data_IF_599944284566
#
_entry.id   IF_599944284566
#
_cell.length_a   1.000
_cell.length_b   1.000
_cell.length_c   1.000
_cell.angle_alpha   90.00
_cell.angle_beta   90.00
_cell.angle_gamma   90.00
#
_symmetry.space_group_name_H-M   'P 1'
#
loop_
_entity.id
_entity.type
_entity.pdbx_description
1 polymer ?
#
# COMPACT_ATOMS: atom_id res chain seq x y z
N UNK A 1 29.79 41.77 12.14
CA UNK A 1 28.39 42.57 12.66
C UNK A 1 27.19 41.90 11.72
N UNK A 2 26.58 40.88 12.51
CA UNK A 2 25.19 40.63 11.87
C UNK A 2 23.99 41.36 12.43
N UNK A 3 22.91 41.74 11.59
CA UNK A 3 21.79 40.81 11.72
C UNK A 3 20.89 40.08 10.48
N UNK A 4 20.50 39.03 10.97
CA UNK A 4 19.05 38.63 11.33
C UNK A 4 19.25 37.06 12.01
N UNK A 5 18.51 36.96 13.38
CA UNK A 5 18.16 35.69 13.59
C UNK A 5 16.99 35.86 13.91
N UNK A 6 15.71 34.79 13.27
CA UNK A 6 15.04 33.93 14.58
C UNK A 6 14.39 32.50 14.31
N UNK A 7 15.82 32.61 15.55
CA UNK A 7 14.88 32.27 16.98
C UNK A 7 13.88 31.33 16.93
N UNK A 8 14.01 30.66 17.21
CA UNK A 8 13.16 29.69 18.36
C UNK A 8 13.07 29.79 19.72
N UNK A 9 12.05 29.77 20.29
CA UNK A 9 12.04 29.51 21.83
C UNK A 9 10.26 29.40 22.01
N UNK A 10 10.34 28.01 22.33
CA UNK A 10 9.29 27.80 23.54
C UNK A 10 9.03 29.00 24.55
N UNK A 11 8.31 29.32 25.14
CA UNK A 11 7.61 29.47 26.43
C UNK A 11 6.37 29.05 27.27
N UNK A 12 6.39 27.59 27.91
CA UNK A 12 5.44 27.47 28.32
C UNK A 12 5.06 27.95 29.82
N UNK A 13 3.61 29.39 29.39
CA UNK A 13 3.60 29.82 30.72
C UNK A 13 2.74 29.20 31.60
N UNK A 14 2.75 28.33 32.54
CA UNK A 14 2.31 27.31 33.74
C UNK A 14 2.10 29.03 34.28
N UNK A 15 0.34 29.39 34.31
CA UNK A 15 -0.83 30.32 35.18
C UNK A 15 -0.88 29.50 36.07
N UNK A 16 -0.60 29.83 37.23
CA UNK A 16 -1.90 29.27 38.31
C UNK A 16 -1.86 30.29 39.55
N UNK A 17 -3.41 29.91 39.68
CA UNK A 17 -3.99 31.51 40.77
C UNK A 17 -5.08 31.80 40.29
N UNK A 18 -6.30 31.52 40.92
CA UNK A 18 -6.75 31.31 42.30
C UNK A 18 -8.29 31.06 42.13
N UNK A 19 -8.90 30.12 43.19
CA UNK A 19 -10.00 30.34 43.98
C UNK A 19 -10.91 31.10 44.02
N UNK A 20 -12.43 30.52 43.99
CA UNK A 20 -13.52 31.08 44.27
C UNK A 20 -14.20 29.85 44.93
N UNK A 21 -15.14 29.59 45.92
CA UNK A 21 -15.43 28.32 46.52
C UNK A 21 -16.99 28.73 46.32
N UNK A 22 -17.86 27.82 45.81
CA UNK A 22 -19.14 27.09 45.96
C UNK A 22 -19.76 26.15 46.18
N UNK A 23 -20.07 25.39 46.99
CA UNK A 23 -21.00 24.71 47.57
C UNK A 23 -21.73 23.43 46.12
N UNK A 24 -21.18 21.99 46.97
CA UNK A 24 -21.63 20.89 46.81
C UNK A 24 -23.40 21.16 46.34
N UNK A 25 -23.38 20.28 44.94
CA UNK A 25 -24.09 19.02 44.66
C UNK A 25 -24.13 18.81 43.44
N UNK A 26 -22.46 18.04 42.85
CA UNK A 26 -22.26 17.98 41.62
C UNK A 26 -21.02 17.24 41.75
N UNK A 27 -20.70 16.12 42.46
CA UNK A 27 -19.57 15.24 42.38
C UNK A 27 -19.85 13.75 41.62
N UNK A 28 -21.22 13.10 42.18
CA UNK A 28 -21.69 11.79 41.43
C UNK A 28 -21.77 12.02 39.92
N UNK A 29 -22.22 13.15 39.55
CA UNK A 29 -22.40 12.84 37.94
C UNK A 29 -21.31 13.44 37.20
N UNK A 30 -19.68 13.93 37.35
CA UNK A 30 -18.89 13.99 36.78
C UNK A 30 -18.01 12.53 36.89
N UNK A 31 -17.94 11.66 37.53
CA UNK A 31 -17.10 10.47 37.33
C UNK A 31 -17.97 9.60 36.13
N UNK A 32 -19.18 9.45 36.32
CA UNK A 32 -19.77 8.56 34.94
C UNK A 32 -19.39 9.11 33.70
N UNK A 33 -19.77 10.48 33.60
CA UNK A 33 -19.24 11.36 31.95
C UNK A 33 -17.79 11.15 31.79
N UNK A 34 -16.71 11.47 33.10
CA UNK A 34 -15.34 11.06 32.95
C UNK A 34 -15.04 9.86 32.02
N UNK A 35 -15.73 8.71 32.91
CA UNK A 35 -15.39 7.29 32.34
C UNK A 35 -15.91 7.46 30.85
N UNK A 36 -17.33 7.93 30.57
CA UNK A 36 -17.79 7.82 29.28
C UNK A 36 -16.88 8.73 28.01
N UNK A 37 -16.45 9.56 28.40
CA UNK A 37 -15.30 10.32 27.60
C UNK A 37 -13.85 9.47 27.85
N UNK A 38 -13.43 8.54 28.46
CA UNK A 38 -12.69 7.57 28.12
C UNK A 38 -12.62 6.64 27.07
N UNK A 39 -13.61 6.39 27.21
CA UNK A 39 -14.53 5.29 26.22
C UNK A 39 -14.45 5.81 24.98
N UNK A 40 -14.56 6.80 24.79
CA UNK A 40 -14.92 7.18 23.41
C UNK A 40 -13.81 8.01 22.96
N UNK A 41 -12.90 8.36 23.30
CA UNK A 41 -11.82 9.05 23.13
C UNK A 41 -10.72 7.76 22.84
N UNK A 42 -11.00 6.54 23.36
CA UNK A 42 -10.01 5.48 23.40
C UNK A 42 -10.42 4.76 22.08
N UNK A 43 -11.96 4.51 22.11
CA UNK A 43 -12.27 4.14 20.59
C UNK A 43 -12.07 4.97 19.13
N UNK A 44 -12.17 6.50 19.29
CA UNK A 44 -11.33 6.98 18.45
C UNK A 44 -10.12 7.15 18.01
N UNK A 45 -9.16 6.92 19.52
CA UNK A 45 -7.83 6.61 18.90
C UNK A 45 -7.43 5.00 18.06
N UNK A 46 -8.70 4.06 18.47
CA UNK A 46 -8.53 3.21 17.79
C UNK A 46 -8.92 2.72 16.31
N UNK A 47 -9.46 3.86 16.29
CA UNK A 47 -9.94 3.43 15.16
C UNK A 47 -9.35 4.47 13.72
N UNK A 48 -8.57 5.33 14.93
CA UNK A 48 -7.73 6.02 13.90
C UNK A 48 -6.25 5.50 13.58
N UNK A 49 -5.67 4.97 14.66
CA UNK A 49 -4.91 3.48 14.60
C UNK A 49 -5.11 2.67 13.30
N UNK A 50 -5.95 2.38 13.38
CA UNK A 50 -6.29 0.91 12.55
C UNK A 50 -6.47 2.01 10.84
N UNK A 51 -7.33 2.73 11.01
CA UNK A 51 -7.11 3.64 9.39
C UNK A 51 -5.80 4.16 9.54
N UNK A 52 -5.28 4.50 9.81
CA UNK A 52 -3.87 4.93 9.81
C UNK A 52 -3.03 3.85 9.07
N UNK A 53 -3.24 2.47 10.10
CA UNK A 53 -2.43 1.34 9.72
C UNK A 53 -2.85 0.56 8.49
N UNK A 54 -4.21 0.68 7.91
CA UNK A 54 -5.06 0.79 6.69
C UNK A 54 -3.83 1.61 5.15
N UNK A 55 -4.33 2.60 5.93
CA UNK A 55 -3.27 3.75 4.80
C UNK A 55 -2.03 3.62 4.38
N UNK A 56 -0.95 3.66 5.37
CA UNK A 56 0.85 2.96 5.18
C UNK A 56 0.53 1.87 4.56
N UNK A 57 -0.65 0.90 4.68
CA UNK A 57 -0.30 -0.26 3.79
C UNK A 57 -0.65 0.00 2.34
N UNK A 58 -1.53 0.71 2.15
CA UNK A 58 -1.87 1.11 0.64
C UNK A 58 -0.76 1.88 -0.35
N UNK A 59 0.05 2.51 0.66
CA UNK A 59 0.95 4.22 -0.08
C UNK A 59 2.61 3.02 0.10
N UNK A 60 2.46 2.12 -0.23
CA UNK A 60 3.48 1.21 -0.46
C UNK A 60 4.03 2.06 -2.42
N UNK A 61 4.65 3.09 -2.39
CA UNK A 61 5.04 3.33 -3.81
C UNK A 61 5.66 2.05 -4.54
N UNK A 62 4.31 1.74 -5.67
CA UNK A 62 5.34 0.63 -6.47
C UNK A 62 5.55 0.69 -7.30
N UNK A 63 6.83 0.43 -7.82
CA UNK A 63 7.41 0.72 -9.13
C UNK A 63 7.12 -0.20 -10.38
N UNK A 64 6.87 1.08 -11.81
CA UNK A 64 6.41 0.67 -12.81
C UNK A 64 7.45 -0.38 -13.30
N UNK A 65 7.88 -0.89 -13.72
CA UNK A 65 8.35 -1.95 -14.49
C UNK A 65 8.15 -2.20 -16.10
N UNK A 66 8.92 -1.50 -16.89
CA UNK A 66 9.10 -1.80 -18.43
C UNK A 66 9.05 -3.49 -18.19
N UNK A 67 8.77 -4.04 -20.22
CA UNK A 67 8.65 -4.87 -20.46
C UNK A 67 10.59 -5.31 -20.17
N UNK A 68 11.00 -5.11 -20.81
CA UNK A 68 13.01 -5.16 -20.30
C UNK A 68 13.16 -5.70 -19.23
N UNK A 69 12.72 -4.60 -18.22
CA UNK A 69 13.23 -4.87 -16.37
C UNK A 69 12.41 -5.83 -15.99
N UNK A 70 11.04 -5.84 -16.12
CA UNK A 70 10.36 -7.17 -15.83
C UNK A 70 10.46 -8.82 -16.46
N UNK A 71 11.17 -8.97 -17.81
CA UNK A 71 11.82 -9.62 -18.14
C UNK A 71 13.43 -9.92 -17.83
N UNK A 72 14.00 -8.69 -17.52
CA UNK A 72 15.59 -9.51 -16.81
C UNK A 72 15.03 -9.60 -15.37
N UNK A 73 14.09 -9.16 -14.57
CA UNK A 73 13.97 -9.46 -13.08
C UNK A 73 13.39 -11.04 -13.34
N UNK A 74 12.53 -11.71 -14.01
CA UNK A 74 12.35 -12.99 -14.48
C UNK A 74 13.69 -13.85 -14.45
N UNK A 75 14.50 -13.51 -15.69
CA UNK A 75 15.37 -14.27 -15.82
C UNK A 75 16.10 -14.65 -14.96
N UNK A 76 16.70 -13.60 -14.18
CA UNK A 76 17.64 -13.11 -12.50
C UNK A 76 17.15 -13.84 -11.60
N UNK A 77 15.87 -14.47 -11.58
CA UNK A 77 15.47 -15.27 -10.63
C UNK A 77 15.05 -14.31 -9.07
N UNK A 78 14.96 -12.81 -9.58
CA UNK A 78 14.92 -12.04 -8.39
C UNK A 78 13.08 -11.58 -8.00
N UNK A 79 12.32 -12.04 -8.57
CA UNK A 79 10.92 -12.21 -8.28
C UNK A 79 10.59 -12.97 -7.08
N UNK A 80 10.14 -12.52 -5.87
CA UNK A 80 9.59 -13.01 -4.71
C UNK A 80 8.41 -13.19 -4.77
N UNK A 81 7.41 -12.70 -5.32
CA UNK A 81 6.01 -12.66 -5.22
C UNK A 81 5.27 -12.17 -6.43
N UNK A 82 4.60 -13.03 -6.91
CA UNK A 82 4.42 -12.82 -8.37
C UNK A 82 2.84 -13.17 -8.74
N UNK A 83 2.06 -12.24 -9.04
CA UNK A 83 0.62 -12.26 -9.38
C UNK A 83 -0.01 -11.56 -10.81
N UNK A 84 -0.33 -13.08 -11.93
CA UNK A 84 -0.51 -12.24 -12.87
C UNK A 84 -1.88 -12.21 -13.27
N UNK A 85 -2.72 -11.07 -13.49
CA UNK A 85 -3.75 -10.92 -13.65
C UNK A 85 -4.08 -10.92 -15.37
N UNK A 86 -4.73 -11.98 -15.59
CA UNK A 86 -5.23 -12.10 -16.95
C UNK A 86 -6.24 -11.62 -17.86
N UNK A 87 -6.41 -10.51 -18.65
CA UNK A 87 -6.84 -9.81 -19.05
C UNK A 87 -8.50 -10.38 -19.89
N UNK A 88 -9.45 -10.01 -19.79
CA UNK A 88 -10.61 -11.50 -20.59
C UNK A 88 -10.64 -11.02 -22.00
N UNK A 89 -10.22 -10.00 -22.43
CA UNK A 89 -10.06 -9.64 -24.07
C UNK A 89 -9.13 -9.44 -24.33
N UNK A 90 -8.51 -9.35 -25.63
CA UNK A 90 -7.19 -8.46 -26.02
C UNK A 90 -7.53 -6.62 -25.80
N UNK A 91 -6.59 -6.47 -25.38
CA UNK A 91 -6.58 -5.08 -25.78
C UNK A 91 -5.62 -4.55 -27.33
N UNK A 92 -5.99 -3.11 -27.08
CA UNK A 92 -5.20 -2.48 -28.58
C UNK A 92 -4.46 -1.51 -28.76
N UNK A 93 -3.16 -1.86 -29.02
CA UNK A 93 -1.70 -1.32 -28.59
C UNK A 93 -1.14 -0.52 -30.06
N UNK A 94 -1.93 0.46 -30.94
CA UNK A 94 -1.70 1.04 -32.12
C UNK A 94 -3.47 0.53 -33.50
N UNK A 95 -3.93 -0.01 -32.77
CA UNK A 95 -4.63 -0.30 -33.80
C UNK A 95 -4.53 -2.21 -33.45
N UNK A 96 -3.40 -2.69 -33.20
CA UNK A 96 -3.06 -4.32 -32.99
C UNK A 96 -3.78 -4.78 -31.54
N UNK A 97 -4.15 -6.14 -32.09
CA UNK A 97 -4.45 -6.44 -30.81
C UNK A 97 -3.44 -6.95 -29.95
N UNK A 98 -3.13 -6.61 -29.02
CA UNK A 98 -2.22 -7.04 -28.09
C UNK A 98 -2.25 -7.89 -26.77
N UNK A 99 -2.26 -8.45 -25.92
CA UNK A 99 -2.71 -9.30 -25.27
C UNK A 99 -1.75 -9.03 -23.44
N UNK A 100 -1.74 -7.71 -23.52
CA UNK A 100 -1.04 -7.16 -22.03
C UNK A 100 -1.62 -7.77 -20.91
N UNK A 101 -0.75 -8.33 -20.29
CA UNK A 101 -0.95 -8.59 -19.18
C UNK A 101 -0.86 -8.01 -17.90
N UNK A 102 -1.54 -7.78 -16.91
CA UNK A 102 -0.82 -7.01 -15.19
C UNK A 102 -0.22 -7.63 -14.83
N UNK A 103 0.80 -7.52 -13.91
CA UNK A 103 1.56 -8.35 -13.03
C UNK A 103 1.76 -7.80 -11.95
N UNK A 104 1.58 -7.93 -10.78
CA UNK A 104 2.08 -7.66 -9.61
C UNK A 104 2.24 -8.03 -9.13
N UNK A 105 3.54 -7.60 -7.95
CA UNK A 105 4.58 -8.55 -7.24
C UNK A 105 5.40 -8.22 -6.07
N UNK A 106 6.36 -8.45 -5.67
CA UNK A 106 7.79 -8.19 -4.70
C UNK A 106 8.61 -8.90 -5.37
N UNK A 107 9.98 -7.71 -5.72
CA UNK A 107 11.08 -8.03 -6.22
C UNK A 107 12.25 -8.30 -4.87
N UNK A 108 13.18 -8.75 -4.69
CA UNK A 108 14.40 -8.84 -3.54
C UNK A 108 15.35 -7.82 -4.67
N UNK A 109 15.70 -6.92 -3.25
CA UNK A 109 16.60 -5.90 -3.75
C UNK A 109 17.96 -6.23 -3.81
N UNK A 110 18.79 -5.98 -4.63
CA UNK A 110 20.36 -6.15 -4.67
C UNK A 110 21.33 -5.46 -4.40
N UNK A 111 22.34 -5.56 -3.74
CA UNK A 111 23.41 -4.53 -3.58
C UNK A 111 24.13 -4.46 -4.97
N UNK A 112 25.59 -3.73 -4.90
CA UNK A 112 26.27 -3.86 -6.09
C UNK A 112 26.92 -4.53 -6.50
N UNK A 113 26.82 -5.82 -5.71
CA UNK A 113 27.86 -6.77 -5.96
C UNK A 113 26.51 -8.45 -6.75
N UNK A 114 24.96 -7.95 -6.32
CA UNK A 114 24.35 -8.66 -7.02
C UNK A 114 23.45 -9.62 -6.00
N UNK A 115 23.45 -9.65 -4.26
CA UNK A 115 23.66 -10.21 -3.47
C UNK A 115 22.29 -9.72 -3.16
N UNK A 116 21.14 -10.26 -2.59
CA UNK A 116 20.12 -9.77 -2.10
C UNK A 116 20.16 -9.63 -0.59
N UNK A 117 19.52 -8.24 -0.54
CA UNK A 117 19.73 -7.28 0.61
C UNK A 117 18.74 -7.73 1.76
N UNK A 118 19.66 -7.78 2.89
CA UNK A 118 19.04 -8.12 4.21
C UNK A 118 19.00 -7.43 5.01
N UNK A 119 17.60 -6.98 5.38
CA UNK A 119 17.71 -5.93 6.64
C UNK A 119 17.58 -6.41 7.95
N UNK A 120 17.77 -6.88 9.09
CA UNK A 120 17.84 -7.55 10.04
C UNK A 120 17.68 -8.87 9.93
N UNK A 121 18.30 -9.91 8.97
CA UNK A 121 17.96 -10.98 8.54
C UNK A 121 16.91 -11.49 7.74
N UNK A 122 16.04 -10.25 7.36
CA UNK A 122 14.92 -10.76 6.46
C UNK A 122 15.43 -10.33 4.93
N UNK A 123 15.00 -10.96 4.03
CA UNK A 123 15.10 -10.26 2.51
C UNK A 123 14.41 -9.26 1.93
N UNK A 124 15.31 -7.87 1.62
CA UNK A 124 14.04 -6.66 1.55
C UNK A 124 13.46 -6.90 0.01
N UNK A 125 12.07 -6.95 0.29
CA UNK A 125 11.24 -6.94 -0.89
C UNK A 125 10.76 -6.12 -1.53
N UNK A 126 10.50 -5.56 -2.23
CA UNK A 126 9.70 -4.05 -2.87
C UNK A 126 8.80 -4.70 -4.34
N UNK A 127 7.47 -3.78 -3.71
CA UNK A 127 6.40 -3.59 -4.58
C UNK A 127 6.95 -3.41 -6.30
N UNK A 128 6.13 -4.33 -6.55
CA UNK A 128 5.93 -3.47 -8.51
C UNK A 128 4.63 -3.93 -8.70
N UNK A 129 4.40 -3.04 -10.41
CA UNK A 129 3.23 -3.17 -11.11
C UNK A 129 4.01 -3.14 -12.39
N UNK A 130 4.10 -4.19 -13.38
CA UNK A 130 4.34 -4.39 -14.76
C UNK A 130 3.05 -4.48 -15.80
N UNK A 131 3.05 -4.11 -16.86
CA UNK A 131 2.00 -4.40 -17.93
C UNK A 131 2.80 -5.09 -19.24
N UNK A 132 2.67 -5.84 -19.23
CA UNK A 132 3.51 -7.20 -20.31
C UNK A 132 3.08 -7.97 -21.32
N UNK A 133 3.24 -7.83 -22.47
CA UNK A 133 3.29 -8.99 -23.02
C UNK A 133 3.73 -10.43 -22.71
N UNK A 134 3.25 -11.40 -21.81
CA UNK A 134 3.72 -12.58 -21.58
C UNK A 134 3.33 -13.39 -22.67
N UNK A 135 4.98 -13.71 -23.01
CA UNK A 135 5.19 -15.17 -24.15
C UNK A 135 5.40 -16.17 -23.17
N UNK A 136 5.08 -17.08 -24.34
CA UNK A 136 5.12 -18.96 -23.42
C UNK A 136 6.31 -18.99 -22.87
N UNK A 137 7.24 -18.74 -23.31
CA UNK A 137 8.85 -18.88 -22.50
C UNK A 137 8.46 -18.06 -21.04
N UNK A 138 8.48 -16.62 -20.91
CA UNK A 138 8.06 -15.89 -19.77
C UNK A 138 7.03 -16.57 -19.37
N UNK A 139 5.62 -16.87 -19.75
CA UNK A 139 4.63 -17.64 -18.60
C UNK A 139 5.03 -19.28 -18.37
N UNK A 140 5.69 -19.95 -18.92
CA UNK A 140 6.73 -21.14 -18.44
C UNK A 140 7.71 -21.38 -17.19
N UNK A 141 8.89 -20.14 -17.68
CA UNK A 141 9.31 -19.50 -16.76
C UNK A 141 9.27 -19.23 -15.10
N UNK A 142 7.65 -18.38 -15.02
CA UNK A 142 7.19 -18.17 -14.05
C UNK A 142 6.49 -19.12 -13.31
N UNK A 143 5.39 -19.82 -13.94
CA UNK A 143 4.90 -21.12 -13.89
C UNK A 143 5.79 -21.90 -12.92
N UNK A 144 6.77 -22.31 -13.35
CA UNK A 144 7.66 -22.91 -12.74
C UNK A 144 7.99 -22.25 -11.34
N UNK A 145 8.26 -21.07 -11.15
CA UNK A 145 8.50 -20.77 -9.87
C UNK A 145 7.38 -20.78 -8.83
N UNK A 146 8.03 -21.35 -7.97
CA UNK A 146 7.03 -21.47 -6.36
C UNK A 146 6.25 -20.15 -6.06
N UNK A 147 6.99 -19.44 -6.43
CA UNK A 147 6.08 -17.58 -6.29
C UNK A 147 5.47 -17.27 -7.10
N UNK A 148 4.76 -17.79 -7.89
CA UNK A 148 3.60 -17.31 -8.88
C UNK A 148 2.36 -18.08 -8.80
N UNK A 149 1.00 -16.45 -8.83
CA UNK A 149 -0.04 -17.18 -8.75
C UNK A 149 -0.63 -16.58 -10.34
N UNK A 150 -1.49 -17.28 -10.40
CA UNK A 150 -2.66 -16.97 -11.33
C UNK A 150 -3.93 -16.12 -10.79
N UNK A 151 -4.52 -14.82 -11.65
CA UNK A 151 -5.70 -14.31 -11.19
C UNK A 151 -6.87 -14.27 -12.11
N UNK A 152 -7.55 -15.17 -12.36
CA UNK A 152 -8.33 -15.33 -13.54
C UNK A 152 -9.17 -13.74 -13.19
N UNK A 153 -9.83 -13.17 -14.17
CA UNK A 153 -10.46 -12.59 -14.47
C UNK A 153 -11.90 -12.81 -13.70
N UNK A 154 -12.39 -11.31 -12.71
CA UNK A 154 -14.14 -12.07 -11.95
C UNK A 154 -15.42 -12.25 -13.06
N UNK A 155 -15.72 -13.36 -12.96
CA UNK A 155 -16.64 -13.77 -13.81
C UNK A 155 -18.21 -12.87 -13.50
N UNK A 156 -18.45 -11.63 -12.95
CA UNK A 156 -19.51 -10.90 -12.63
C UNK A 156 -19.21 -9.55 -13.68
N UNK A 157 -17.63 -9.44 -13.78
CA UNK A 157 -17.40 -8.65 -14.17
C UNK A 157 -17.48 -8.43 -15.88
N UNK A 158 -16.92 -10.15 -16.47
CA UNK A 158 -17.13 -10.52 -17.75
C UNK A 158 -19.01 -10.69 -18.29
N UNK A 159 -19.96 -10.63 -17.23
CA UNK A 159 -21.07 -10.59 -17.37
C UNK A 159 -21.78 -9.19 -18.03
N UNK A 160 -21.09 -8.36 -17.48
CA UNK A 160 -21.22 -6.76 -17.57
C UNK A 160 -20.85 -6.59 -18.49
N UNK A 161 -19.44 -6.62 -19.12
CA UNK A 161 -19.23 -5.98 -20.50
C UNK A 161 -19.73 -6.60 -21.43
N UNK A 162 -20.29 -7.98 -21.25
CA UNK A 162 -21.48 -8.97 -23.07
C UNK A 162 -22.44 -7.99 -22.79
N UNK A 163 -23.20 -7.28 -21.81
CA UNK A 163 -24.24 -7.08 -22.03
C UNK A 163 -24.40 -5.80 -22.84
N UNK A 164 -23.31 -5.08 -22.48
CA UNK A 164 -22.68 -3.68 -23.05
C UNK A 164 -22.40 -3.72 -24.72
N UNK A 165 -21.49 -4.63 -25.22
CA UNK A 165 -21.77 -5.11 -26.39
C UNK A 165 -22.96 -5.52 -27.51
N UNK A 166 -23.92 -6.27 -26.64
CA UNK A 166 -24.69 -6.69 -27.31
C UNK A 166 -25.94 -5.67 -27.34
N UNK A 167 -25.81 -4.38 -26.87
CA UNK A 167 -27.02 -3.61 -26.94
C UNK A 167 -26.58 -2.16 -28.15
N UNK A 168 -25.74 -2.38 -29.17
CA UNK A 168 -25.61 -1.51 -30.11
C UNK A 168 -25.74 -2.05 -31.42
#
# INVERSE_FOLDING_TARGET
MPPWLQSARLVAAVAIGSFGVAAGSHLQHSHKYMKKTTVIVSLGLLTFIVVGLVVTRTNSDSRELSQAEFTAMVQSNLLAKVRVYYPAEPGKLDGVPVMLHRVRGTFYQTDAAGQILKTQGVSEEFPFIARVHLTAELEGTLTRSSNFSAVSPNPLAQKVSKWFVHSK
#
